data_IF_562877760901
#
_entry.id   IF_562877760901
#
_cell.length_a   1.000
_cell.length_b   1.000
_cell.length_c   1.000
_cell.angle_alpha   90.00
_cell.angle_beta   90.00
_cell.angle_gamma   90.00
#
_symmetry.space_group_name_H-M   'P 1'
#
loop_
_entity.id
_entity.type
_entity.pdbx_description
1 polymer ?
#
# COMPACT_ATOMS: atom_id res chain seq x y z
N UNK A 1 -6.08 30.13 9.96
CA UNK A 1 -5.77 30.59 11.02
C UNK A 1 -7.30 29.59 11.72
N UNK A 2 -8.35 29.55 10.93
CA UNK A 2 -9.28 29.22 10.79
C UNK A 2 -9.92 27.61 10.31
N UNK A 3 -9.10 26.99 9.97
CA UNK A 3 -8.81 25.36 9.83
C UNK A 3 -8.58 24.65 11.61
N UNK A 4 -7.60 25.51 12.22
CA UNK A 4 -7.44 24.94 13.46
C UNK A 4 -8.40 24.68 14.74
N UNK A 5 -9.62 25.63 13.91
CA UNK A 5 -10.20 25.73 15.27
C UNK A 5 -11.84 24.95 15.45
N UNK A 6 -12.14 24.62 13.41
CA UNK A 6 -12.86 23.41 13.47
C UNK A 6 -12.25 21.75 13.73
N UNK A 7 -11.05 21.84 13.40
CA UNK A 7 -10.03 20.28 14.10
C UNK A 7 -9.97 20.22 15.26
N UNK A 8 -10.19 21.36 15.90
CA UNK A 8 -10.28 20.99 17.76
C UNK A 8 -12.08 20.92 18.43
N UNK A 9 -12.97 21.44 17.14
CA UNK A 9 -14.20 21.22 17.12
C UNK A 9 -14.63 19.62 17.08
N UNK A 10 -14.12 19.33 15.62
CA UNK A 10 -14.21 18.00 15.51
C UNK A 10 -13.49 16.45 16.33
N UNK A 11 -12.15 17.05 17.50
CA UNK A 11 -11.69 16.36 17.84
C UNK A 11 -12.12 16.08 19.28
N UNK A 12 -13.22 17.11 19.84
CA UNK A 12 -13.85 17.10 20.89
C UNK A 12 -15.41 16.45 21.00
N UNK A 13 -15.72 16.01 19.89
CA UNK A 13 -17.23 15.32 19.57
C UNK A 13 -16.99 13.69 18.96
N UNK A 14 -15.87 13.28 18.86
CA UNK A 14 -16.04 11.50 19.20
C UNK A 14 -14.99 11.11 20.34
N UNK A 15 -16.12 10.47 21.44
CA UNK A 15 -15.77 9.86 22.62
C UNK A 15 -14.51 8.81 22.58
N UNK A 16 -13.86 9.20 23.09
CA UNK A 16 -12.53 8.00 23.33
C UNK A 16 -12.45 6.48 23.41
N UNK A 17 -14.00 6.36 23.72
CA UNK A 17 -14.17 4.97 24.16
C UNK A 17 -15.06 4.10 22.90
N UNK A 18 -14.85 5.02 21.98
CA UNK A 18 -15.36 4.94 20.44
C UNK A 18 -14.22 4.38 19.69
N UNK A 19 -12.97 5.42 19.85
CA UNK A 19 -11.72 4.86 18.57
C UNK A 19 -10.77 3.91 19.74
N UNK A 20 -10.65 3.68 20.65
CA UNK A 20 -9.90 2.79 21.34
C UNK A 20 -10.20 1.07 20.41
N UNK A 21 -11.30 0.67 20.51
CA UNK A 21 -11.43 -0.83 20.26
C UNK A 21 -10.71 -1.02 18.73
N UNK A 22 -10.92 0.63 17.56
CA UNK A 22 -10.92 0.38 16.61
C UNK A 22 -9.59 0.68 16.43
N UNK A 23 -8.90 1.34 17.26
CA UNK A 23 -7.38 1.36 17.15
C UNK A 23 -6.24 -0.02 17.19
N UNK A 24 -7.46 -0.88 18.91
CA UNK A 24 -6.70 -2.22 18.63
C UNK A 24 -6.82 -3.05 17.59
N UNK A 25 -8.16 -2.78 16.71
CA UNK A 25 -8.65 -3.78 15.72
C UNK A 25 -7.43 -3.99 14.64
N UNK A 26 -7.00 -2.09 14.74
CA UNK A 26 -6.02 -1.67 13.46
C UNK A 26 -4.36 -2.22 14.44
N UNK A 27 -4.02 -2.44 15.42
CA UNK A 27 -3.16 -3.29 15.88
C UNK A 27 -3.22 -4.86 15.93
N UNK A 28 -4.21 -5.57 15.84
CA UNK A 28 -4.66 -6.54 15.52
C UNK A 28 -4.18 -6.78 14.05
N UNK A 29 -4.44 -6.03 13.03
CA UNK A 29 -4.51 -6.23 11.85
C UNK A 29 -2.73 -5.96 11.03
N UNK A 30 -2.36 -5.40 12.23
CA UNK A 30 -0.99 -4.41 11.78
C UNK A 30 -0.34 -6.18 11.73
N UNK A 31 -0.08 -6.64 12.95
CA UNK A 31 0.68 -8.19 13.39
C UNK A 31 0.14 -9.32 12.25
N UNK A 32 -0.85 -9.14 11.92
CA UNK A 32 -1.52 -9.88 10.50
C UNK A 32 -0.80 -9.67 9.66
N UNK A 33 -1.09 -8.20 9.33
CA UNK A 33 -0.67 -8.04 7.84
C UNK A 33 1.02 -8.32 7.72
N UNK A 34 1.75 -7.82 9.01
CA UNK A 34 3.35 -8.27 8.58
C UNK A 34 3.77 -9.31 8.71
N UNK A 35 2.96 -10.45 9.46
CA UNK A 35 3.38 -11.96 9.30
C UNK A 35 2.97 -12.38 8.12
N UNK A 36 1.69 -12.22 7.14
CA UNK A 36 1.32 -12.69 6.29
C UNK A 36 1.96 -11.99 5.26
N UNK A 37 2.00 -10.70 4.85
CA UNK A 37 2.71 -10.42 3.97
C UNK A 37 4.35 -10.60 4.09
N UNK A 38 4.66 -10.82 5.07
CA UNK A 38 5.99 -11.03 5.50
C UNK A 38 6.82 -12.54 5.13
N UNK A 39 5.96 -13.44 5.59
CA UNK A 39 6.15 -14.61 4.85
C UNK A 39 6.16 -15.08 3.57
N UNK A 40 4.85 -14.31 3.03
CA UNK A 40 5.15 -14.50 1.55
C UNK A 40 5.79 -14.17 0.43
N UNK A 41 6.58 -12.81 1.15
CA UNK A 41 7.65 -11.96 0.81
C UNK A 41 8.37 -12.90 0.97
N UNK A 42 8.63 -13.43 2.44
CA UNK A 42 9.81 -14.26 2.56
C UNK A 42 9.88 -15.81 1.37
N UNK A 43 9.00 -15.96 1.55
CA UNK A 43 8.94 -17.70 0.19
C UNK A 43 8.94 -16.91 -1.23
N UNK A 44 8.79 -15.47 -1.57
CA UNK A 44 9.04 -15.37 -2.63
C UNK A 44 10.72 -15.14 -3.06
N UNK A 45 11.09 -14.23 -1.96
CA UNK A 45 12.65 -13.97 -2.08
C UNK A 45 13.66 -15.49 -1.94
N UNK A 46 13.10 -16.17 -1.00
CA UNK A 46 14.24 -17.98 -1.41
C UNK A 46 13.93 -18.81 -2.13
N UNK A 47 12.74 -18.30 -3.17
CA UNK A 47 12.21 -19.46 -4.25
C UNK A 47 13.02 -18.39 -5.87
N UNK A 48 13.28 -18.64 -6.13
CA UNK A 48 13.91 -17.99 -7.63
C UNK A 48 12.92 -18.84 -8.64
N UNK A 49 12.50 -20.28 -8.68
CA UNK A 49 11.65 -20.34 -9.64
C UNK A 49 10.09 -19.48 -9.56
N UNK A 50 10.17 -19.15 -8.34
CA UNK A 50 8.27 -18.23 -8.19
C UNK A 50 8.59 -17.11 -9.77
N UNK A 51 9.83 -16.35 -9.66
CA UNK A 51 10.47 -15.24 -10.01
C UNK A 51 10.41 -15.41 -12.08
N UNK A 52 10.04 -16.52 -12.39
CA UNK A 52 10.66 -17.01 -14.02
C UNK A 52 9.15 -16.53 -14.64
N UNK A 53 8.10 -16.42 -14.25
CA UNK A 53 6.88 -15.83 -14.39
C UNK A 53 6.24 -14.26 -15.23
N UNK A 54 5.85 -13.67 -15.53
CA UNK A 54 5.53 -12.26 -15.53
C UNK A 54 4.81 -11.71 -14.42
N UNK A 55 3.28 -12.67 -14.58
CA UNK A 55 2.63 -12.98 -13.51
C UNK A 55 2.53 -13.13 -12.17
N UNK A 56 3.99 -13.47 -11.61
CA UNK A 56 4.68 -14.07 -10.21
C UNK A 56 5.49 -12.16 -9.98
N UNK A 57 5.82 -11.61 -10.96
CA UNK A 57 6.86 -11.02 -10.90
C UNK A 57 5.61 -9.53 -10.56
N UNK A 58 3.98 -9.50 -11.21
CA UNK A 58 3.71 -8.35 -10.26
C UNK A 58 2.73 -8.80 -9.18
N UNK A 59 2.80 -10.58 -8.79
CA UNK A 59 2.39 -10.94 -7.42
C UNK A 59 3.70 -10.23 -6.55
N UNK A 60 4.77 -9.95 -6.80
CA UNK A 60 5.85 -10.08 -5.99
C UNK A 60 6.11 -9.02 -5.39
N UNK A 61 5.91 -7.72 -6.93
CA UNK A 61 5.34 -6.44 -6.42
C UNK A 61 4.42 -5.85 -5.89
N UNK A 62 2.72 -6.35 -5.76
CA UNK A 62 2.48 -6.66 -4.80
C UNK A 62 2.49 -6.78 -3.49
N UNK A 63 3.18 -7.88 -3.64
CA UNK A 63 3.39 -8.34 -1.84
C UNK A 63 4.15 -7.78 -1.24
N UNK A 64 5.00 -7.15 -2.07
CA UNK A 64 6.39 -5.86 -1.41
C UNK A 64 5.46 -4.47 -0.86
N UNK A 65 4.81 -3.94 -1.63
CA UNK A 65 4.09 -2.82 -1.45
C UNK A 65 2.90 -3.39 -0.52
N UNK A 66 2.30 -4.18 -0.27
CA UNK A 66 1.58 -4.67 0.95
C UNK A 66 2.31 -4.96 2.37
N UNK A 67 3.71 -5.17 2.28
CA UNK A 67 4.71 -5.45 3.15
C UNK A 67 4.81 -3.86 3.98
N UNK A 68 5.34 -3.12 2.72
CA UNK A 68 5.29 -2.06 3.27
C UNK A 68 4.83 -0.80 3.58
N UNK A 69 2.96 -1.27 3.01
CA UNK A 69 1.95 -0.47 3.73
C UNK A 69 1.55 -0.75 4.99
N UNK A 70 1.90 -2.43 5.43
CA UNK A 70 1.52 -2.87 6.63
C UNK A 70 2.62 -2.65 7.61
N UNK A 71 3.72 -1.94 7.13
CA UNK A 71 4.79 -1.54 8.41
C UNK A 71 4.30 -0.58 8.59
N UNK A 72 3.84 0.57 8.00
CA UNK A 72 3.45 2.32 8.41
C UNK A 72 2.09 2.17 8.30
N UNK A 73 1.13 2.19 7.24
CA UNK A 73 -0.26 2.48 7.20
C UNK A 73 -1.06 2.01 8.07
N UNK A 74 -0.87 0.73 8.72
CA UNK A 74 -1.71 0.56 9.69
C UNK A 74 -1.32 0.98 11.35
N UNK A 75 0.05 0.91 11.98
CA UNK A 75 0.39 1.24 13.31
C UNK A 75 0.36 2.57 13.67
N UNK A 76 0.69 3.35 12.69
CA UNK A 76 0.68 5.04 13.07
C UNK A 76 -1.30 5.48 13.12
N UNK A 77 -1.95 5.42 12.78
CA UNK A 77 -3.29 5.88 12.77
C UNK A 77 -3.64 5.19 14.18
N UNK A 78 -3.32 3.41 13.92
CA UNK A 78 -3.94 2.51 15.04
C UNK A 78 -3.38 3.23 16.52
N UNK A 79 -1.98 3.85 16.68
CA UNK A 79 -1.27 4.43 17.67
C UNK A 79 -2.41 5.48 18.27
N UNK A 80 -2.45 6.49 17.13
CA UNK A 80 -3.23 7.30 17.34
C UNK A 80 -4.81 7.47 18.09
N UNK A 81 -5.27 6.48 17.52
CA UNK A 81 -6.92 6.23 18.09
C UNK A 81 -6.53 5.53 19.28
N UNK A 82 -5.99 4.82 19.97
CA UNK A 82 -5.94 3.90 20.88
C UNK A 82 -5.49 5.23 22.28
N UNK A 83 -4.67 6.53 21.97
CA UNK A 83 -4.38 7.89 22.68
C UNK A 83 -5.11 8.78 22.43
N UNK A 84 -5.79 8.45 21.50
CA UNK A 84 -7.40 9.63 21.00
C UNK A 84 -6.43 11.28 20.62
N UNK A 85 -5.72 10.91 19.78
CA UNK A 85 -4.73 11.82 19.83
C UNK A 85 -3.71 11.57 18.43
N UNK A 86 -3.50 12.41 17.42
CA UNK A 86 -2.03 11.94 17.01
C UNK A 86 -1.30 12.56 17.68
N UNK A 87 -0.42 11.61 17.36
CA UNK A 87 0.93 11.99 18.72
C UNK A 87 2.33 11.84 17.88
N UNK A 88 2.30 12.01 16.36
CA UNK A 88 3.45 11.38 15.35
C UNK A 88 3.75 13.02 14.96
N UNK A 89 3.35 14.10 15.22
CA UNK A 89 3.49 15.28 14.90
C UNK A 89 3.07 15.83 13.47
N UNK A 90 2.95 16.79 13.08
CA UNK A 90 3.12 17.07 11.66
C UNK A 90 3.45 16.17 10.49
N UNK A 91 5.44 16.12 10.84
CA UNK A 91 5.99 15.18 9.66
C UNK A 91 4.80 13.72 9.69
N UNK A 92 4.67 13.30 10.76
CA UNK A 92 4.68 11.79 10.61
C UNK A 92 2.92 12.11 9.90
N UNK A 93 2.12 12.79 9.89
CA UNK A 93 0.89 12.78 9.19
C UNK A 93 0.87 13.07 7.67
N UNK A 94 1.94 14.01 7.51
CA UNK A 94 1.97 14.19 6.25
C UNK A 94 3.18 12.56 5.63
N UNK A 95 3.93 11.75 6.24
CA UNK A 95 4.55 10.44 6.01
C UNK A 95 3.36 9.78 5.72
N UNK A 96 2.47 9.64 6.57
CA UNK A 96 1.55 8.29 6.45
C UNK A 96 0.24 8.65 5.37
N UNK A 97 -0.04 9.86 4.85
CA UNK A 97 -1.09 10.06 4.04
C UNK A 97 0.48 9.99 2.55
N UNK A 98 1.44 10.12 2.51
CA UNK A 98 1.78 10.10 1.28
C UNK A 98 2.23 8.22 1.32
N UNK A 99 2.26 7.43 2.77
CA UNK A 99 2.80 6.60 2.08
C UNK A 99 1.75 5.40 2.10
N UNK A 100 0.33 6.09 2.41
CA UNK A 100 -0.93 5.57 2.34
C UNK A 100 -1.51 4.99 1.37
N UNK A 101 -1.01 6.43 0.53
CA UNK A 101 -1.76 7.11 -0.85
C UNK A 101 -0.59 6.69 -1.87
N UNK A 102 -0.06 6.26 -1.81
CA UNK A 102 1.49 5.68 -3.08
C UNK A 102 1.20 3.94 -2.77
N UNK A 103 1.16 3.67 -1.52
CA UNK A 103 0.92 1.68 -1.85
C UNK A 103 -0.92 1.07 -2.36
N UNK A 104 -1.84 2.36 -1.72
CA UNK A 104 -2.76 2.19 -2.64
C UNK A 104 -3.00 2.91 -3.70
N UNK A 105 -2.43 4.10 -4.45
CA UNK A 105 -2.19 3.65 -6.33
C UNK A 105 -1.27 2.58 -6.76
N UNK A 106 -0.41 2.46 -5.76
CA UNK A 106 0.98 1.31 -6.59
C UNK A 106 -0.15 -0.15 -6.82
N UNK A 107 -0.69 -0.37 -5.86
CA UNK A 107 -1.26 -1.16 -5.97
C UNK A 107 -2.98 -1.84 -6.87
N UNK A 108 -2.94 -0.70 -7.07
CA UNK A 108 -4.40 -0.86 -7.78
C UNK A 108 -4.02 -1.10 -9.62
N UNK A 109 -2.54 -0.36 -9.65
CA UNK A 109 -1.95 -0.02 -10.93
C UNK A 109 -1.39 -1.63 -11.24
N UNK A 110 -0.34 -2.10 -9.73
CA UNK A 110 -0.20 -3.68 -10.64
C UNK A 110 -1.29 -4.41 -10.21
N UNK A 111 -2.69 -4.66 -9.94
CA UNK A 111 -3.97 -5.19 -10.10
C UNK A 111 -4.36 -5.06 -11.63
N UNK A 112 -4.21 -3.82 -12.01
CA UNK A 112 -4.48 -3.65 -13.35
C UNK A 112 -3.67 -4.51 -14.41
N UNK A 113 -2.32 -4.09 -14.52
CA UNK A 113 -1.30 -4.45 -14.89
C UNK A 113 -1.64 -6.14 -14.96
N UNK A 114 -1.66 -6.81 -13.88
CA UNK A 114 -1.95 -8.42 -13.16
C UNK A 114 -3.14 -8.85 -14.34
N UNK A 115 -4.28 -8.10 -14.19
CA UNK A 115 -5.27 -8.60 -14.77
C UNK A 115 -4.97 -8.42 -16.61
N UNK A 116 -4.16 -7.27 -16.95
CA UNK A 116 -3.92 -7.62 -18.32
C UNK A 116 -3.07 -8.77 -18.67
N UNK A 117 -2.00 -9.21 -18.01
CA UNK A 117 -1.30 -10.01 -18.36
C UNK A 117 -1.78 -11.48 -18.64
N UNK A 118 -2.62 -11.66 -16.98
CA UNK A 118 -3.84 -12.63 -17.35
C UNK A 118 -4.51 -12.69 -18.47
N UNK A 119 -5.19 -11.56 -19.11
CA UNK A 119 -6.09 -11.63 -20.36
C UNK A 119 -4.87 -11.83 -21.21
N UNK A 120 -4.07 -11.24 -21.38
CA UNK A 120 -3.17 -11.87 -22.09
C UNK A 120 -2.66 -13.00 -22.58
N UNK A 121 -2.26 -13.87 -21.34
CA UNK A 121 -2.01 -15.27 -21.30
C UNK A 121 -3.02 -16.09 -21.80
N UNK A 122 -4.11 -15.85 -21.32
CA UNK A 122 -6.10 -16.62 -21.86
C UNK A 122 -5.83 -16.55 -23.34
N UNK A 123 -6.00 -15.21 -23.57
CA UNK A 123 -6.59 -14.97 -25.34
C UNK A 123 -5.19 -14.68 -26.18
N UNK A 124 -3.96 -14.73 -26.03
CA UNK A 124 -3.03 -14.68 -27.28
C UNK A 124 -2.13 -16.03 -26.51
N UNK A 125 -2.50 -17.07 -26.12
CA UNK A 125 -2.23 -18.41 -25.97
C UNK A 125 -1.45 -19.13 -27.07
N UNK A 126 -1.66 -18.62 -28.33
CA UNK A 126 -1.81 -19.43 -29.42
C UNK A 126 -0.83 -19.12 -30.46
N UNK A 127 -0.23 -16.86 -30.21
CA UNK A 127 0.25 -16.28 -30.82
C UNK A 127 1.14 -16.08 -30.58
N UNK A 128 2.21 -16.71 -29.42
CA UNK A 128 3.21 -16.33 -28.77
C UNK A 128 3.67 -14.96 -28.35
N UNK A 129 2.42 -13.66 -28.31
CA UNK A 129 2.51 -12.89 -27.64
C UNK A 129 2.58 -12.59 -26.08
N UNK A 130 3.33 -13.48 -25.41
CA UNK A 130 3.58 -13.20 -24.27
C UNK A 130 4.33 -11.98 -23.94
N UNK A 131 3.86 -11.34 -22.41
CA UNK A 131 4.73 -10.18 -21.86
C UNK A 131 6.33 -11.15 -21.30
N UNK A 132 6.76 -10.09 -22.18
CA UNK A 132 8.23 -10.10 -21.69
C UNK A 132 8.62 -10.10 -19.91
N UNK A 133 9.50 -10.57 -19.35
CA UNK A 133 10.07 -10.10 -18.10
C UNK A 133 10.51 -8.48 -18.10
N UNK A 134 11.41 -7.86 -19.24
CA UNK A 134 11.62 -6.71 -19.38
C UNK A 134 10.59 -5.99 -19.34
N UNK A 135 9.83 -5.88 -20.20
CA UNK A 135 8.33 -5.48 -20.41
C UNK A 135 7.68 -5.52 -19.19
N UNK A 136 7.74 -6.63 -17.85
CA UNK A 136 6.93 -6.37 -16.72
C UNK A 136 7.50 -5.38 -15.55
N UNK A 137 8.99 -5.70 -15.77
CA UNK A 137 10.14 -4.61 -14.73
C UNK A 137 9.25 -2.95 -15.50
N UNK A 138 9.21 -2.92 -16.41
CA UNK A 138 9.16 -1.62 -17.09
C UNK A 138 7.76 -1.11 -16.66
N UNK A 139 6.77 -1.87 -16.91
CA UNK A 139 5.63 -1.73 -16.34
C UNK A 139 5.25 -1.33 -15.15
N UNK A 140 6.05 -2.35 -13.97
CA UNK A 140 5.98 -2.12 -12.96
C UNK A 140 6.79 -0.57 -12.48
N UNK A 141 7.90 -0.48 -12.84
CA UNK A 141 8.55 1.37 -12.71
C UNK A 141 7.79 2.04 -13.20
N UNK A 142 7.09 2.16 -14.06
CA UNK A 142 6.57 3.15 -15.01
C UNK A 142 5.00 3.35 -13.97
N UNK A 143 4.45 2.29 -13.48
CA UNK A 143 3.34 2.46 -12.85
C UNK A 143 3.63 3.14 -11.29
N UNK A 144 4.78 2.55 -10.51
CA UNK A 144 5.40 3.39 -9.64
C UNK A 144 6.15 5.05 -9.24
N UNK A 145 6.34 5.25 -11.03
CA UNK A 145 6.58 6.66 -10.90
C UNK A 145 5.62 7.24 -10.89
N UNK A 146 4.01 6.79 -11.87
CA UNK A 146 3.04 7.29 -12.03
C UNK A 146 2.47 7.51 -10.68
N UNK A 147 2.21 6.70 -9.99
CA UNK A 147 1.87 6.52 -8.76
C UNK A 147 2.69 7.56 -7.57
N UNK A 148 3.59 7.93 -7.66
CA UNK A 148 4.49 8.97 -6.75
C UNK A 148 4.24 9.93 -7.39
N UNK A 149 4.05 10.96 -8.90
CA UNK A 149 3.42 11.33 -9.41
C UNK A 149 2.00 12.53 -8.95
N UNK A 150 1.38 10.88 -8.90
CA UNK A 150 -0.35 11.82 -8.32
C UNK A 150 0.09 12.01 -6.60
N UNK A 151 0.85 11.11 -5.57
CA UNK A 151 1.17 11.34 -4.37
C UNK A 151 1.97 12.44 -4.26
N UNK A 152 2.79 12.76 -5.04
CA UNK A 152 3.68 14.39 -4.44
C UNK A 152 2.80 15.70 -4.81
N UNK A 153 1.92 15.43 -5.97
CA UNK A 153 0.65 16.37 -5.97
C UNK A 153 0.32 17.17 -4.93
N UNK A 154 -0.15 16.86 -3.79
CA UNK A 154 -0.65 17.33 -2.77
C UNK A 154 0.55 18.15 -1.90
N UNK A 155 1.67 17.51 -2.17
CA UNK A 155 2.86 18.43 -1.39
C UNK A 155 3.57 19.19 -1.52
N UNK A 156 3.47 19.48 -2.85
CA UNK A 156 4.42 20.28 -3.74
C UNK A 156 3.47 21.51 -4.15
N UNK A 157 1.84 21.61 -3.90
CA UNK A 157 1.46 22.98 -3.30
C UNK A 157 1.86 24.46 -4.54
#
# INVERSE_FOLDING_TARGET
MSISNNLSSYKQLEPCYILRPIGYYLIFLWVFGISLNGSILYIFIRYKKLRQSSTNIFIGSLILTDFIGACFEIPMPGIALIKCRWIFGYAGCVFEAVIAYFSGCSNMYILCLLSLDRYFVVTRSFTATTITIKQTYTSILCAYIFALFWTLMPIIG
#
